data_IF_201528844816
#
_entry.id   IF_201528844816
#
_cell.length_a   1.000
_cell.length_b   1.000
_cell.length_c   1.000
_cell.angle_alpha   90.00
_cell.angle_beta   90.00
_cell.angle_gamma   90.00
#
_symmetry.space_group_name_H-M   'P 1'
#
loop_
_entity.id
_entity.type
_entity.pdbx_description
1 polymer ?
#
# COMPACT_ATOMS: atom_id res chain seq x y z
N UNK A 1 7.26 -15.94 -12.55
CA UNK A 1 7.12 -14.48 -12.21
C UNK A 1 6.14 -14.71 -10.81
N UNK A 2 6.34 -13.74 -9.63
CA UNK A 2 5.19 -13.77 -8.67
C UNK A 2 4.09 -12.91 -9.28
N UNK A 3 2.82 -12.94 -8.88
CA UNK A 3 1.74 -12.49 -8.96
C UNK A 3 1.79 -11.11 -8.85
N UNK A 4 2.87 -10.71 -7.67
CA UNK A 4 2.87 -9.26 -7.23
C UNK A 4 3.88 -8.53 -8.72
N UNK A 5 4.91 -9.30 -8.84
CA UNK A 5 5.72 -8.78 -9.59
C UNK A 5 5.14 -8.89 -11.22
N UNK A 6 4.06 -9.60 -11.61
CA UNK A 6 3.12 -8.94 -12.86
C UNK A 6 2.96 -8.21 -12.70
N UNK A 7 1.53 -7.81 -11.82
CA UNK A 7 0.86 -6.37 -11.42
C UNK A 7 1.66 -5.24 -11.93
N UNK A 8 3.08 -5.33 -10.99
CA UNK A 8 4.07 -4.37 -10.88
C UNK A 8 4.61 -4.44 -12.66
N UNK A 9 5.16 -4.70 -12.81
CA UNK A 9 5.83 -4.79 -14.50
C UNK A 9 4.08 -4.14 -15.24
N UNK A 10 2.75 -4.99 -15.35
CA UNK A 10 1.86 -4.33 -16.11
C UNK A 10 1.24 -2.59 -15.39
N UNK A 11 1.89 -2.37 -14.51
CA UNK A 11 1.13 -0.95 -13.94
C UNK A 11 2.96 -0.17 -14.92
N UNK A 12 3.64 -0.89 -14.44
CA UNK A 12 5.02 -0.01 -15.07
C UNK A 12 5.01 0.84 -16.42
N UNK A 13 4.08 -0.49 -17.47
CA UNK A 13 3.53 -0.52 -18.66
C UNK A 13 2.88 0.40 -19.07
N UNK A 14 1.51 0.66 -18.10
CA UNK A 14 0.90 1.64 -18.20
C UNK A 14 -0.44 0.68 -18.08
N UNK A 15 -0.65 -0.61 -18.20
CA UNK A 15 -1.43 -1.35 -17.44
C UNK A 15 -2.25 -1.06 -16.21
N UNK A 16 -3.62 -1.05 -16.04
CA UNK A 16 -4.13 -1.35 -15.01
C UNK A 16 -4.71 -2.67 -15.02
N UNK A 17 -4.69 -3.58 -14.20
CA UNK A 17 -5.20 -5.01 -13.62
C UNK A 17 -6.13 -4.94 -12.55
N UNK A 18 -7.57 -5.20 -12.84
CA UNK A 18 -8.33 -5.38 -11.69
C UNK A 18 -9.26 -6.89 -12.02
N UNK A 19 -10.25 -7.29 -11.24
CA UNK A 19 -11.05 -8.41 -10.96
C UNK A 19 -12.13 -8.04 -11.22
N UNK A 20 -13.48 -8.47 -11.99
CA UNK A 20 -14.21 -8.01 -12.19
C UNK A 20 -14.95 -9.79 -12.22
N UNK A 21 -16.44 -9.72 -11.30
CA UNK A 21 -16.89 -11.00 -11.77
C UNK A 21 -16.23 -12.33 -11.54
N UNK A 22 -15.06 -12.64 -11.24
CA UNK A 22 -14.24 -13.82 -11.38
C UNK A 22 -13.74 -13.89 -12.81
N UNK A 23 -13.76 -12.39 -13.40
CA UNK A 23 -12.88 -12.14 -15.05
C UNK A 23 -11.90 -11.24 -14.91
N UNK A 24 -10.51 -11.39 -15.08
CA UNK A 24 -9.45 -10.36 -15.03
C UNK A 24 -9.79 -9.10 -16.75
N UNK A 25 -9.63 -8.22 -15.84
CA UNK A 25 -9.70 -6.89 -16.58
C UNK A 25 -8.59 -6.08 -16.65
N UNK A 26 -8.47 -6.04 -17.56
CA UNK A 26 -6.73 -5.13 -18.16
C UNK A 26 -7.74 -3.92 -18.56
N UNK A 27 -6.95 -2.70 -18.47
CA UNK A 27 -6.92 -1.71 -18.91
C UNK A 27 -5.73 -1.02 -19.45
N UNK A 28 -5.29 -0.26 -20.43
CA UNK A 28 -4.49 0.24 -20.86
C UNK A 28 -4.43 0.49 -22.48
N UNK A 29 -3.07 0.34 -23.21
CA UNK A 29 -3.23 0.54 -24.81
C UNK A 29 -2.98 -0.61 -25.27
N UNK A 30 -4.06 -0.55 -26.27
CA UNK A 30 -4.08 -1.93 -27.24
C UNK A 30 -3.01 -3.01 -26.81
N UNK A 31 -1.89 -2.08 -27.70
CA UNK A 31 -0.32 -2.76 -28.35
C UNK A 31 0.04 -3.35 -26.95
N UNK A 32 0.46 -3.12 -25.80
CA UNK A 32 0.60 -3.16 -24.79
C UNK A 32 0.21 -4.48 -23.84
N UNK A 33 -1.32 -4.53 -23.91
CA UNK A 33 -2.32 -5.59 -23.22
C UNK A 33 -1.88 -6.66 -24.77
N UNK A 34 -2.14 -6.41 -25.75
CA UNK A 34 -0.95 -7.81 -26.15
C UNK A 34 0.16 -8.69 -26.24
N UNK A 35 0.72 -7.56 -25.77
CA UNK A 35 2.16 -7.84 -25.49
C UNK A 35 2.60 -8.73 -23.82
N UNK A 36 1.17 -8.31 -23.48
CA UNK A 36 1.78 -9.04 -22.22
C UNK A 36 0.03 -10.22 -21.83
N UNK A 37 -0.52 -9.98 -23.17
CA UNK A 37 -1.43 -11.53 -22.85
C UNK A 37 -0.88 -12.98 -22.84
N UNK A 38 0.31 -13.42 -23.25
CA UNK A 38 0.85 -14.42 -22.95
C UNK A 38 0.54 -14.61 -21.27
N UNK A 39 0.99 -13.57 -20.84
CA UNK A 39 1.94 -13.60 -19.43
C UNK A 39 0.85 -13.54 -18.48
N UNK A 40 -0.31 -12.53 -18.54
CA UNK A 40 -1.61 -12.70 -18.23
C UNK A 40 -2.91 -14.11 -18.22
N UNK A 41 -2.48 -14.63 -19.40
CA UNK A 41 -3.18 -16.10 -19.49
C UNK A 41 -2.55 -17.31 -18.71
N UNK A 42 -0.86 -17.37 -18.50
CA UNK A 42 -0.10 -18.62 -17.60
C UNK A 42 -0.71 -17.99 -16.50
N UNK A 43 -0.93 -16.90 -15.62
CA UNK A 43 -1.30 -16.79 -14.20
C UNK A 43 -2.54 -15.86 -14.02
N UNK A 44 -3.36 -16.43 -14.83
CA UNK A 44 -4.54 -15.95 -14.74
C UNK A 44 -5.20 -16.47 -13.72
N UNK A 45 -5.52 -17.31 -13.19
CA UNK A 45 -5.97 -18.36 -11.36
C UNK A 45 -5.20 -17.58 -10.53
N UNK A 46 -3.94 -17.30 -10.75
CA UNK A 46 -3.32 -16.80 -9.03
C UNK A 46 -3.59 -15.71 -9.32
N UNK A 47 -3.77 -14.13 -10.38
CA UNK A 47 -3.98 -13.19 -10.47
C UNK A 47 -5.21 -13.25 -9.94
N UNK A 48 -6.33 -13.77 -10.12
CA UNK A 48 -7.76 -13.48 -9.90
C UNK A 48 -7.92 -14.08 -8.03
N UNK A 49 -7.20 -15.05 -7.94
CA UNK A 49 -7.27 -15.59 -6.34
C UNK A 49 -6.49 -13.85 -5.76
N UNK A 50 -5.20 -13.82 -6.30
CA UNK A 50 -4.55 -12.82 -5.29
C UNK A 50 -5.25 -11.11 -5.42
N UNK A 51 -5.78 -10.77 -7.11
CA UNK A 51 -7.06 -9.79 -6.60
C UNK A 51 -8.30 -9.70 -5.79
N UNK A 52 -8.85 -10.99 -5.83
CA UNK A 52 -9.67 -11.18 -4.32
C UNK A 52 -9.20 -11.34 -3.38
N UNK A 53 -7.88 -11.13 -3.23
CA UNK A 53 -7.73 -11.24 -1.63
C UNK A 53 -6.83 -10.08 -0.79
N UNK A 54 -6.93 -10.33 0.24
CA UNK A 54 -7.17 -8.93 1.33
C UNK A 54 -6.47 -8.15 1.12
N UNK A 55 -5.04 -9.24 0.40
CA UNK A 55 -3.67 -8.51 0.07
C UNK A 55 -3.80 -7.26 -0.58
N UNK A 56 -4.25 -7.70 -1.95
CA UNK A 56 -4.45 -6.66 -2.86
C UNK A 56 -5.59 -5.45 -2.48
N UNK A 57 -6.52 -5.41 -1.50
CA UNK A 57 -7.46 -4.61 -1.06
C UNK A 57 -6.61 -3.83 0.27
N UNK A 58 -5.67 -4.32 1.00
CA UNK A 58 -4.94 -3.65 1.74
C UNK A 58 -3.85 -2.62 1.26
N UNK A 59 -3.30 -3.41 0.48
CA UNK A 59 -2.17 -2.26 -0.47
C UNK A 59 -2.77 -1.19 -1.16
N UNK A 60 -4.06 -1.44 -1.92
CA UNK A 60 -5.01 0.24 -2.31
C UNK A 60 -5.38 0.91 -1.05
N UNK A 61 -5.73 0.15 -0.16
CA UNK A 61 -6.44 0.55 1.00
C UNK A 61 -5.29 1.47 1.17
N UNK A 62 -3.89 1.16 1.62
CA UNK A 62 -2.82 1.59 2.33
C UNK A 62 -2.06 3.10 1.14
N UNK A 63 -2.46 2.54 0.27
CA UNK A 63 -1.92 4.16 -0.79
C UNK A 63 -3.21 4.94 -0.99
N UNK A 64 -4.29 4.92 -1.03
CA UNK A 64 -5.45 6.13 -0.03
C UNK A 64 -4.98 6.42 0.92
N UNK A 65 -4.85 5.79 1.91
CA UNK A 65 -4.56 6.32 3.24
C UNK A 65 -3.50 7.27 3.52
N UNK A 66 -2.34 7.10 3.09
CA UNK A 66 -1.29 7.37 3.11
C UNK A 66 -1.12 8.88 1.65
N UNK A 67 -2.16 8.71 0.78
CA UNK A 67 -2.20 9.57 -0.32
C UNK A 67 -3.23 10.68 0.85
N UNK A 68 -4.02 10.37 1.67
CA UNK A 68 -4.89 11.01 2.47
C UNK A 68 -3.79 12.19 3.36
N UNK A 69 -3.22 11.63 3.74
CA UNK A 69 -1.49 11.90 4.42
C UNK A 69 -1.06 12.97 3.92
N UNK A 70 -1.40 13.28 2.67
CA UNK A 70 -0.51 13.98 1.67
C UNK A 70 0.68 13.62 1.00
N UNK A 71 0.62 12.21 0.92
CA UNK A 71 1.80 11.75 0.06
C UNK A 71 1.31 11.39 -1.21
N UNK A 72 1.98 12.20 -2.12
CA UNK A 72 1.98 11.91 -3.83
C UNK A 72 1.83 10.45 -4.02
N UNK A 73 1.14 9.83 -4.94
CA UNK A 73 0.81 8.71 -5.31
C UNK A 73 2.42 7.81 -5.86
N UNK A 74 3.36 8.56 -5.92
CA UNK A 74 4.78 7.68 -6.39
C UNK A 74 5.77 7.49 -5.04
N UNK A 75 5.25 8.54 -3.84
CA UNK A 75 6.09 7.77 -2.71
C UNK A 75 4.89 7.12 -1.75
N UNK A 76 3.84 7.21 -1.86
CA UNK A 76 2.84 6.27 -1.19
C UNK A 76 2.81 4.69 -1.87
N UNK A 77 2.92 4.17 -3.03
CA UNK A 77 3.16 3.59 -3.33
C UNK A 77 4.33 2.21 -3.04
N UNK A 78 5.60 2.88 -2.95
CA UNK A 78 6.68 2.14 -2.46
C UNK A 78 6.57 1.98 -1.31
N UNK A 79 6.26 2.52 0.12
CA UNK A 79 5.90 2.54 1.14
C UNK A 79 4.85 1.36 1.17
N UNK A 80 3.54 1.20 0.46
CA UNK A 80 2.68 0.01 0.48
C UNK A 80 3.28 -1.09 0.07
N UNK A 81 4.34 -0.96 -1.05
CA UNK A 81 5.08 -2.14 -1.47
C UNK A 81 5.77 -2.85 -0.31
N UNK A 82 6.84 -2.09 -0.08
CA UNK A 82 7.25 -2.36 1.15
C UNK A 82 6.57 -3.56 2.31
N UNK A 83 5.38 -2.81 2.31
CA UNK A 83 4.43 -3.35 4.17
C UNK A 83 3.73 -4.78 3.10
N UNK A 84 3.78 -4.79 1.92
CA UNK A 84 3.42 -5.89 1.42
C UNK A 84 4.01 -7.16 1.70
N UNK A 85 5.76 -7.24 1.79
CA UNK A 85 6.61 -7.67 1.12
C UNK A 85 6.77 -8.10 3.21
N UNK A 86 6.54 -7.16 3.89
CA UNK A 86 6.09 -6.92 5.62
C UNK A 86 5.53 -8.50 6.05
N UNK A 87 4.52 -8.10 5.04
CA UNK A 87 2.88 -8.69 5.58
C UNK A 87 3.40 -9.84 5.52
N UNK A 88 3.87 -10.30 3.95
CA UNK A 88 4.37 -11.60 3.70
C UNK A 88 5.43 -12.50 4.72
N UNK A 89 6.06 -11.83 5.24
CA UNK A 89 7.12 -11.99 6.12
C UNK A 89 6.49 -12.54 7.39
N UNK A 90 5.61 -12.57 7.70
CA UNK A 90 4.22 -12.56 9.15
C UNK A 90 5.27 -11.17 9.87
N UNK A 91 5.89 -9.98 9.37
CA UNK A 91 6.34 -9.46 10.49
C UNK A 91 5.95 -8.26 10.85
N UNK A 92 6.02 -8.34 12.73
CA UNK A 92 5.03 -7.69 13.37
C UNK A 92 5.28 -5.81 13.51
N UNK A 93 6.36 -5.72 13.17
CA UNK A 93 6.68 -4.23 13.10
C UNK A 93 6.05 -3.48 11.90
N UNK A 94 5.33 -2.42 12.70
CA UNK A 94 4.86 -1.31 11.97
C UNK A 94 5.13 -0.36 11.33
N UNK A 95 4.58 0.90 10.61
CA UNK A 95 4.62 1.81 10.46
C UNK A 95 3.79 3.27 10.97
N UNK A 96 4.18 3.91 11.43
CA UNK A 96 3.22 5.38 11.98
C UNK A 96 2.14 5.52 10.58
N UNK A 97 2.29 5.69 9.39
CA UNK A 97 1.05 5.84 8.60
C UNK A 97 0.12 4.88 8.30
N UNK A 98 0.36 3.76 9.14
CA UNK A 98 -0.75 2.99 9.34
C UNK A 98 -1.57 3.43 10.97
N UNK A 99 -1.27 3.78 11.50
CA UNK A 99 -1.63 3.79 12.75
C UNK A 99 -2.69 5.26 13.04
N UNK A 100 -3.60 4.76 13.89
CA UNK A 100 -4.85 5.47 13.52
C UNK A 100 -4.53 6.82 15.12
N UNK A 101 -3.41 6.95 15.47
CA UNK A 101 -2.84 7.64 15.99
C UNK A 101 -2.07 9.15 15.21
N UNK A 102 -1.63 9.00 14.11
CA UNK A 102 -0.97 9.59 13.56
C UNK A 102 -2.26 10.67 12.81
N UNK A 103 -1.80 11.97 13.19
CA UNK A 103 -2.30 13.18 12.47
C UNK A 103 -1.26 14.13 12.41
N UNK A 104 -1.83 15.30 11.55
CA UNK A 104 -0.87 16.41 10.34
C UNK A 104 -0.35 16.01 9.33
N UNK A 105 0.82 16.43 8.81
CA UNK A 105 0.73 16.70 7.63
C UNK A 105 2.61 16.03 7.02
N UNK A 106 2.96 15.84 6.24
CA UNK A 106 4.07 15.57 5.56
C UNK A 106 5.43 17.15 6.31
N UNK A 107 5.10 18.03 6.40
CA UNK A 107 5.57 18.76 7.40
C UNK A 107 5.58 18.90 9.15
N UNK A 108 5.25 18.07 9.00
CA UNK A 108 4.38 18.47 11.01
C UNK A 108 3.58 16.75 11.37
N UNK A 109 3.89 15.87 11.26
CA UNK A 109 3.60 15.04 11.78
C UNK A 109 3.21 14.89 13.71
N UNK A 110 2.51 14.62 13.94
CA UNK A 110 2.08 14.48 15.57
C UNK A 110 1.67 12.87 15.56
N UNK A 111 1.51 12.50 16.92
CA UNK A 111 1.25 11.28 17.49
C UNK A 111 0.37 11.62 19.01
N UNK A 112 -0.88 11.42 18.53
CA UNK A 112 -2.15 11.58 19.78
C UNK A 112 -1.81 10.84 20.87
N UNK A 113 -0.90 9.40 20.68
CA UNK A 113 -0.80 8.38 22.09
C UNK A 113 0.98 8.51 22.72
N UNK A 114 1.37 10.06 22.11
CA UNK A 114 2.51 10.12 22.67
C UNK A 114 1.83 10.96 24.28
N UNK A 115 3.03 10.72 25.30
CA UNK A 115 2.13 11.42 26.05
C UNK A 115 2.83 12.61 26.78
N UNK A 116 3.65 13.41 25.53
CA UNK A 116 4.07 14.80 25.40
C UNK A 116 2.99 15.53 23.87
N UNK A 117 2.31 14.77 23.48
CA UNK A 117 1.28 15.19 22.56
C UNK A 117 0.53 15.93 23.21
N UNK A 118 1.00 17.50 23.40
CA UNK A 118 0.38 18.75 23.18
C UNK A 118 0.34 19.11 21.67
N UNK A 119 -0.86 19.65 21.31
CA UNK A 119 -1.18 20.88 20.02
C UNK A 119 -0.04 21.23 19.61
N UNK A 120 0.72 21.77 20.70
CA UNK A 120 2.25 22.67 20.87
C UNK A 120 3.74 21.75 20.75
N UNK A 121 3.57 20.73 20.83
CA UNK A 121 4.71 19.54 21.13
C UNK A 121 5.05 19.63 19.77
N UNK A 122 6.82 19.06 19.74
CA UNK A 122 7.58 19.08 18.92
C UNK A 122 7.18 17.90 17.85
N UNK A 123 7.58 17.82 16.33
CA UNK A 123 6.70 17.28 15.31
C UNK A 123 7.70 15.84 15.32
N UNK A 124 6.87 14.95 15.34
CA UNK A 124 7.86 13.86 14.78
C UNK A 124 8.55 13.90 13.66
N UNK A 125 9.75 13.26 13.76
CA UNK A 125 11.15 12.90 12.45
C UNK A 125 10.06 12.73 11.42
N UNK A 126 10.38 13.27 10.34
CA UNK A 126 9.43 12.69 9.07
C UNK A 126 9.86 11.14 8.25
N UNK A 127 11.19 10.80 8.96
CA UNK A 127 11.91 9.38 8.48
C UNK A 127 11.36 7.99 9.53
N UNK A 128 10.71 8.88 10.79
CA UNK A 128 10.46 7.89 11.70
C UNK A 128 8.87 7.59 11.23
N UNK A 129 8.19 7.60 10.73
CA UNK A 129 6.74 7.73 9.96
C UNK A 129 6.63 6.92 9.29
N UNK A 130 7.42 6.54 8.41
CA UNK A 130 7.34 5.17 7.44
C UNK A 130 8.49 4.20 7.33
N UNK A 131 8.91 4.50 9.14
CA UNK A 131 10.41 3.17 9.35
C UNK A 131 9.31 2.21 10.20
N UNK A 132 9.74 1.18 9.53
CA UNK A 132 9.45 0.24 10.84
C UNK A 132 9.88 -0.72 11.91
N UNK A 133 8.99 0.07 12.72
CA UNK A 133 9.78 0.10 14.30
C UNK A 133 7.93 -0.89 15.31
N UNK A 134 8.48 -1.26 16.88
CA UNK A 134 7.64 -1.52 17.44
C UNK A 134 7.08 0.04 18.00
N UNK A 135 5.82 -0.50 18.21
CA UNK A 135 4.97 0.73 18.81
C UNK A 135 3.60 0.15 20.02
N UNK A 136 4.18 0.43 21.46
CA UNK A 136 3.12 -0.18 21.93
C UNK A 136 1.49 0.39 22.14
N UNK A 137 1.43 1.66 21.82
CA UNK A 137 0.20 2.04 21.68
C UNK A 137 -0.15 2.26 19.84
N UNK A 138 0.36 1.53 18.99
CA UNK A 138 0.15 1.14 18.23
C UNK A 138 -1.34 0.66 17.86
N UNK A 139 -2.78 1.72 17.20
CA UNK A 139 -3.82 1.16 16.71
C UNK A 139 -4.03 1.34 15.05
N UNK A 140 -4.37 0.32 14.55
CA UNK A 140 -4.85 0.25 12.99
C UNK A 140 -5.43 1.00 12.36
N UNK A 141 -5.09 1.99 11.84
CA UNK A 141 -6.09 2.62 11.15
C UNK A 141 -7.45 1.90 10.85
N UNK A 142 -8.65 2.32 10.72
CA UNK A 142 -10.21 1.87 10.50
C UNK A 142 -10.29 1.74 9.00
N UNK A 143 -9.68 2.54 8.40
CA UNK A 143 -9.74 2.53 7.00
C UNK A 143 -8.89 1.45 6.37
N UNK A 144 -7.76 0.62 7.46
CA UNK A 144 -6.82 -0.25 6.80
C UNK A 144 -7.33 -1.73 7.43
N UNK A 145 -8.91 -1.77 8.57
CA UNK A 145 -9.02 -3.22 8.64
C UNK A 145 -9.91 -3.83 8.01
#
# INVERSE_FOLDING_TARGET
MSVETVIEQCRADGLAISADGGQLVVTGAPQTVDTWRPVLKDHKNELLAYLASDRAQLFAARVMVFQQHGLPQHAAEPIARRLAIRDAQQHERRICLECANLYGSVKAWRCGNRSKATIAGPALPADLVDLLHRCRGFSLSPHLT
#
